data_IF_456069995054
#
_entry.id   IF_456069995054
#
_cell.length_a   1.000
_cell.length_b   1.000
_cell.length_c   1.000
_cell.angle_alpha   90.00
_cell.angle_beta   90.00
_cell.angle_gamma   90.00
#
_symmetry.space_group_name_H-M   'P 1'
#
loop_
_entity.id
_entity.type
_entity.pdbx_description
1 polymer ?
#
# COMPACT_ATOMS: atom_id res chain seq x y z
N UNK A 1 -4.55 -7.02 -15.03
CA UNK A 1 -3.60 -6.07 -14.82
C UNK A 1 -3.78 -4.44 -14.93
N UNK A 2 -3.94 -4.33 -13.83
CA UNK A 2 -4.13 -2.70 -13.94
C UNK A 2 -2.81 -1.26 -14.01
N UNK A 3 -3.00 -0.54 -14.65
CA UNK A 3 -1.96 0.55 -14.62
C UNK A 3 -2.41 1.41 -13.78
N UNK A 4 -1.22 2.42 -13.43
CA UNK A 4 -1.90 3.20 -12.83
C UNK A 4 -1.79 4.66 -13.69
N UNK A 5 -2.96 5.20 -13.62
CA UNK A 5 -3.05 6.54 -14.79
C UNK A 5 -3.19 7.68 -14.28
N UNK A 6 -2.36 8.56 -15.24
CA UNK A 6 -2.82 9.99 -15.66
C UNK A 6 -3.84 10.64 -16.22
N UNK A 7 -4.67 11.44 -15.37
CA UNK A 7 -6.05 12.53 -16.08
C UNK A 7 -5.32 13.39 -16.90
N UNK A 8 -6.04 13.58 -18.41
CA UNK A 8 -5.26 14.39 -18.92
C UNK A 8 -6.56 15.70 -19.50
N UNK A 9 -6.18 16.77 -18.89
CA UNK A 9 -6.62 18.07 -18.56
C UNK A 9 -6.72 18.94 -20.50
N UNK A 10 -7.29 19.06 -21.28
CA UNK A 10 -7.46 19.57 -22.39
C UNK A 10 -8.63 20.68 -22.44
N UNK A 11 -7.95 21.69 -22.19
CA UNK A 11 -9.23 22.92 -21.99
C UNK A 11 -9.71 23.52 -23.55
N UNK A 12 -10.71 24.09 -23.79
CA UNK A 12 -11.70 24.26 -24.61
C UNK A 12 -10.94 25.83 -25.24
N UNK A 13 -10.46 26.18 -26.50
CA UNK A 13 -9.97 27.35 -27.04
C UNK A 13 -10.99 28.38 -27.03
N UNK A 14 -11.35 29.44 -26.56
CA UNK A 14 -12.32 30.47 -26.74
C UNK A 14 -12.43 31.12 -28.06
N UNK A 15 -13.37 30.72 -28.87
CA UNK A 15 -13.77 32.03 -30.04
C UNK A 15 -15.12 31.54 -29.93
N UNK A 16 -16.05 33.06 -29.75
CA UNK A 16 -17.08 33.94 -29.87
C UNK A 16 -18.28 33.24 -31.36
N UNK A 17 -19.45 32.86 -31.05
CA UNK A 17 -20.19 33.00 -32.10
C UNK A 17 -20.99 32.78 -31.07
N UNK A 18 -22.13 33.99 -30.93
CA UNK A 18 -23.52 33.97 -30.53
C UNK A 18 -24.64 33.48 -31.35
N UNK A 19 -25.69 32.46 -30.76
CA UNK A 19 -26.69 31.57 -31.83
C UNK A 19 -28.03 31.75 -30.47
N UNK A 20 -28.92 32.27 -31.27
CA UNK A 20 -30.15 32.09 -30.23
C UNK A 20 -30.55 31.50 -29.05
N UNK A 21 -30.15 30.05 -29.04
CA UNK A 21 -30.39 28.80 -28.61
C UNK A 21 -30.52 28.87 -26.96
N UNK A 22 -30.04 29.76 -26.37
CA UNK A 22 -30.01 30.15 -24.72
C UNK A 22 -31.20 30.02 -23.99
N UNK A 23 -31.82 30.91 -24.77
CA UNK A 23 -33.36 30.20 -23.85
C UNK A 23 -33.84 29.31 -23.95
N UNK A 24 -34.32 27.90 -24.69
CA UNK A 24 -35.08 26.95 -24.64
C UNK A 24 -34.19 25.98 -23.66
N UNK A 25 -32.50 25.94 -23.99
CA UNK A 25 -31.33 25.23 -22.78
C UNK A 25 -31.69 25.83 -21.28
N UNK A 26 -32.19 27.17 -21.02
CA UNK A 26 -32.34 27.81 -19.56
C UNK A 26 -33.54 26.95 -18.68
N UNK A 27 -34.47 26.74 -19.51
CA UNK A 27 -35.73 26.23 -19.14
C UNK A 27 -35.84 24.77 -18.89
N UNK A 28 -35.04 24.09 -19.79
CA UNK A 28 -34.69 22.65 -19.06
C UNK A 28 -33.93 22.54 -18.18
N UNK A 29 -32.79 23.17 -18.04
CA UNK A 29 -31.90 23.21 -16.39
C UNK A 29 -32.47 23.45 -15.39
N UNK A 30 -33.79 24.55 -15.51
CA UNK A 30 -34.48 24.49 -14.45
C UNK A 30 -35.46 23.75 -13.80
N UNK A 31 -36.02 23.17 -14.67
CA UNK A 31 -37.10 21.70 -14.37
C UNK A 31 -35.68 20.50 -14.02
N UNK A 32 -34.57 20.45 -14.30
CA UNK A 32 -33.76 19.56 -13.92
C UNK A 32 -33.50 19.85 -12.84
N UNK A 33 -33.07 21.10 -12.19
CA UNK A 33 -32.64 21.26 -11.04
C UNK A 33 -33.11 21.28 -9.47
N UNK A 34 -34.61 21.27 -10.07
CA UNK A 34 -35.85 21.08 -8.64
C UNK A 34 -36.14 19.75 -8.36
N UNK A 35 -35.41 18.55 -9.11
CA UNK A 35 -35.36 17.43 -8.72
C UNK A 35 -34.12 16.90 -7.84
N UNK A 36 -33.88 17.44 -6.80
CA UNK A 36 -33.32 17.13 -5.52
C UNK A 36 -33.57 15.34 -5.45
N UNK A 37 -32.74 14.60 -5.63
CA UNK A 37 -33.18 12.94 -5.11
C UNK A 37 -33.52 13.08 -3.41
N UNK A 38 -34.79 12.83 -3.28
CA UNK A 38 -35.47 12.96 -1.90
C UNK A 38 -34.51 11.78 -1.40
N UNK A 39 -34.30 12.32 0.00
CA UNK A 39 -33.25 11.27 0.75
C UNK A 39 -34.08 9.76 0.49
N UNK A 40 -34.05 8.54 0.46
CA UNK A 40 -34.93 7.31 0.53
C UNK A 40 -34.69 7.32 1.85
N UNK A 41 -35.43 7.27 2.93
CA UNK A 41 -35.38 7.16 4.18
C UNK A 41 -35.54 5.88 4.50
N UNK A 42 -34.84 4.75 3.93
CA UNK A 42 -34.88 3.48 4.19
C UNK A 42 -34.58 3.32 5.68
N UNK A 43 -35.57 3.62 6.42
CA UNK A 43 -35.74 3.29 8.00
C UNK A 43 -35.27 1.60 8.04
N UNK A 44 -34.27 1.51 8.31
CA UNK A 44 -33.47 0.24 8.15
C UNK A 44 -34.53 -0.53 10.10
N UNK A 45 -35.53 -1.46 9.69
CA UNK A 45 -36.41 -2.06 10.27
C UNK A 45 -35.36 -2.51 10.97
N UNK A 46 -35.17 -2.30 12.87
CA UNK A 46 -34.15 -2.56 13.54
C UNK A 46 -34.88 -4.39 14.11
N UNK A 47 -36.23 -4.09 13.72
CA UNK A 47 -36.48 -5.85 14.07
C UNK A 47 -35.87 -6.61 12.92
N UNK A 48 -35.30 -6.64 12.10
CA UNK A 48 -34.44 -7.67 10.84
C UNK A 48 -33.13 -7.81 11.65
N UNK A 49 -32.66 -7.52 12.18
CA UNK A 49 -31.55 -7.09 12.58
C UNK A 49 -31.03 -8.60 13.62
N UNK A 50 -29.97 -9.39 13.32
CA UNK A 50 -29.92 -9.96 14.16
C UNK A 50 -29.27 -9.86 15.26
N UNK A 51 -29.77 -10.84 17.03
CA UNK A 51 -29.47 -10.13 18.38
C UNK A 51 -28.04 -10.14 18.60
N UNK A 52 -27.62 -9.19 19.51
CA UNK A 52 -26.22 -8.58 19.48
C UNK A 52 -25.81 -10.01 20.09
N UNK A 53 -24.46 -11.19 19.36
CA UNK A 53 -24.14 -11.61 20.30
C UNK A 53 -23.13 -11.80 21.34
N UNK A 54 -22.85 -11.98 22.36
CA UNK A 54 -22.16 -12.10 23.43
C UNK A 54 -22.00 -10.45 24.62
N UNK A 55 -21.26 -10.31 25.29
CA UNK A 55 -20.82 -9.37 26.23
C UNK A 55 -20.53 -8.25 25.34
N UNK A 56 -20.25 -6.79 25.92
CA UNK A 56 -19.87 -5.91 25.84
C UNK A 56 -18.65 -5.58 25.64
N UNK A 57 -18.07 -6.35 26.78
CA UNK A 57 -16.76 -6.03 26.33
C UNK A 57 -15.92 -7.34 24.83
N UNK A 58 -16.55 -8.01 24.98
CA UNK A 58 -15.87 -9.26 23.76
C UNK A 58 -16.67 -8.56 22.84
N UNK A 59 -17.54 -7.45 22.54
CA UNK A 59 -18.12 -7.38 21.30
C UNK A 59 -17.38 -6.09 21.26
N UNK A 60 -16.78 -5.74 22.05
CA UNK A 60 -15.71 -4.04 21.94
C UNK A 60 -14.71 -5.18 21.32
N UNK A 61 -14.16 -5.83 21.80
CA UNK A 61 -12.85 -6.42 21.50
C UNK A 61 -12.59 -6.94 20.38
N UNK A 62 -13.90 -7.95 19.76
CA UNK A 62 -14.34 -8.19 18.53
C UNK A 62 -14.21 -7.37 17.39
N UNK A 63 -15.33 -6.55 17.58
CA UNK A 63 -15.32 -5.59 16.58
C UNK A 63 -14.58 -4.02 16.42
N UNK A 64 -13.92 -3.32 17.23
CA UNK A 64 -13.50 -2.18 17.80
C UNK A 64 -12.04 -2.27 17.66
N UNK A 65 -11.64 -3.16 18.53
CA UNK A 65 -9.82 -3.34 18.56
C UNK A 65 -9.20 -4.71 17.82
N UNK A 66 -9.88 -5.76 17.79
CA UNK A 66 -9.49 -7.07 17.04
C UNK A 66 -9.92 -6.16 15.98
N UNK A 67 -9.74 -5.04 14.82
CA UNK A 67 -10.40 -5.07 13.49
C UNK A 67 -9.20 -6.22 12.67
N UNK A 68 -9.22 -6.37 11.33
CA UNK A 68 -8.87 -7.62 10.44
C UNK A 68 -7.37 -7.13 10.20
N UNK A 69 -7.65 -5.34 10.25
CA UNK A 69 -6.32 -4.77 10.01
C UNK A 69 -5.19 -5.03 11.51
N UNK A 70 -5.89 -4.82 12.87
CA UNK A 70 -4.73 -5.15 13.90
C UNK A 70 -4.41 -6.41 14.28
N UNK A 71 -5.22 -7.71 13.20
CA UNK A 71 -5.21 -9.28 13.78
C UNK A 71 -4.28 -9.61 12.49
N UNK A 72 -4.04 -9.12 11.29
CA UNK A 72 -3.12 -9.20 10.61
C UNK A 72 -1.50 -8.68 11.32
N UNK A 73 -1.31 -7.25 11.67
CA UNK A 73 -0.36 -7.19 11.77
C UNK A 73 0.14 -7.96 13.50
N UNK A 74 -0.80 -8.18 14.45
CA UNK A 74 -0.39 -9.41 14.97
C UNK A 74 -0.07 -10.39 14.87
N UNK A 75 -0.48 -11.21 13.88
CA UNK A 75 0.11 -12.36 13.59
C UNK A 75 1.15 -12.35 12.88
N UNK A 76 1.79 -10.91 12.22
CA UNK A 76 2.90 -10.70 11.65
C UNK A 76 4.31 -10.62 12.51
N UNK A 77 3.97 -9.64 13.50
CA UNK A 77 4.64 -9.66 14.84
C UNK A 77 4.60 -10.58 15.51
N UNK A 78 3.81 -11.67 15.90
CA UNK A 78 4.10 -13.33 16.64
C UNK A 78 4.95 -14.07 15.86
N UNK A 79 4.90 -13.77 14.21
CA UNK A 79 5.90 -14.66 13.58
C UNK A 79 7.38 -14.27 13.53
N UNK A 80 7.61 -12.72 13.78
CA UNK A 80 8.69 -12.28 14.21
C UNK A 80 9.26 -12.57 15.23
N UNK A 81 8.37 -12.34 16.27
CA UNK A 81 8.99 -12.66 17.45
C UNK A 81 9.02 -14.03 17.53
N UNK A 82 9.15 -15.22 17.35
CA UNK A 82 8.86 -16.53 16.77
C UNK A 82 10.23 -16.82 16.23
N UNK A 83 10.26 -16.16 15.23
CA UNK A 83 11.76 -15.58 14.42
C UNK A 83 12.73 -15.90 15.59
N UNK A 84 12.86 -14.70 16.33
CA UNK A 84 13.53 -13.88 16.96
C UNK A 84 14.01 -15.38 18.25
N UNK A 85 13.17 -15.77 18.47
CA UNK A 85 13.39 -16.65 19.93
C UNK A 85 14.22 -17.85 18.99
N UNK A 86 13.67 -18.79 17.89
CA UNK A 86 14.22 -19.42 17.39
C UNK A 86 15.96 -19.02 16.98
N UNK A 87 16.48 -18.06 16.51
CA UNK A 87 17.75 -17.56 16.45
C UNK A 87 18.28 -17.21 17.46
N UNK A 88 17.74 -17.35 18.55
CA UNK A 88 18.32 -16.36 20.23
C UNK A 88 19.00 -18.52 20.79
N UNK A 89 18.01 -19.29 20.17
CA UNK A 89 17.96 -20.61 20.75
C UNK A 89 18.96 -21.61 19.80
N UNK A 90 18.98 -20.83 18.80
CA UNK A 90 20.00 -21.53 17.70
C UNK A 90 21.79 -20.81 17.70
N UNK A 91 21.81 -19.62 18.05
CA UNK A 91 23.03 -19.25 18.79
C UNK A 91 23.17 -19.57 20.26
N UNK A 92 22.56 -19.76 21.07
CA UNK A 92 22.61 -20.14 22.33
C UNK A 92 22.74 -18.90 23.11
N UNK A 93 22.13 -17.46 22.55
CA UNK A 93 22.53 -16.37 23.19
C UNK A 93 22.00 -15.44 22.33
N UNK A 94 23.28 -14.37 21.85
CA UNK A 94 22.52 -13.59 20.56
C UNK A 94 22.58 -14.02 19.59
N UNK A 95 21.49 -13.40 18.81
CA UNK A 95 21.19 -13.78 17.54
C UNK A 95 22.61 -13.58 16.40
N UNK A 96 23.07 -14.30 15.30
CA UNK A 96 23.96 -13.65 14.02
C UNK A 96 23.87 -12.38 13.51
N UNK A 97 23.90 -11.58 13.15
CA UNK A 97 23.84 -10.14 12.58
C UNK A 97 23.89 -10.55 11.47
N UNK A 98 23.91 -11.40 10.54
CA UNK A 98 23.57 -12.13 8.83
C UNK A 98 22.02 -12.37 9.20
N UNK A 99 21.90 -13.29 10.30
CA UNK A 99 20.16 -13.77 9.94
C UNK A 99 19.21 -12.26 10.47
N UNK A 100 19.68 -11.58 11.35
CA UNK A 100 18.95 -10.36 11.66
C UNK A 100 18.87 -9.15 10.80
N UNK A 101 19.56 -9.38 10.01
CA UNK A 101 20.11 -8.87 8.55
C UNK A 101 19.13 -9.23 7.42
N UNK A 102 18.64 -10.82 7.52
CA UNK A 102 17.99 -10.98 6.24
C UNK A 102 16.54 -11.17 6.84
N UNK A 103 16.48 -11.22 8.42
CA UNK A 103 14.79 -11.15 8.75
C UNK A 103 14.15 -9.68 8.51
N UNK A 104 15.43 -8.61 8.26
CA UNK A 104 14.80 -7.41 7.98
C UNK A 104 14.20 -7.06 6.72
N UNK A 105 15.48 -7.82 5.37
CA UNK A 105 14.90 -7.95 4.02
C UNK A 105 13.96 -8.67 3.62
N UNK A 106 13.45 -9.67 4.25
CA UNK A 106 12.35 -10.07 4.23
C UNK A 106 11.01 -9.33 4.61
N UNK A 107 11.16 -8.88 5.96
CA UNK A 107 10.25 -8.23 6.18
C UNK A 107 9.98 -6.82 5.42
N UNK A 108 11.35 -6.05 5.08
CA UNK A 108 10.87 -5.19 3.91
C UNK A 108 10.63 -5.89 2.25
N UNK A 109 11.01 -6.63 1.65
CA UNK A 109 10.34 -6.92 0.61
C UNK A 109 8.74 -7.56 0.81
N UNK A 110 8.59 -8.12 1.92
CA UNK A 110 6.77 -8.20 2.47
C UNK A 110 5.93 -6.87 2.42
N UNK A 111 6.50 -6.09 2.89
CA UNK A 111 6.31 -4.88 3.03
C UNK A 111 6.19 -3.65 1.69
N UNK A 112 7.21 -4.53 0.87
CA UNK A 112 7.18 -3.45 -0.71
C UNK A 112 5.97 -4.50 -1.39
N UNK A 113 5.95 -5.33 -1.36
CA UNK A 113 5.15 -6.22 -2.04
C UNK A 113 3.88 -6.07 -1.94
N UNK A 114 3.60 -5.75 -0.59
CA UNK A 114 1.99 -5.43 -0.58
C UNK A 114 1.53 -3.99 -0.55
N UNK A 115 3.13 -3.24 -1.59
CA UNK A 115 2.60 -2.18 -1.92
C UNK A 115 2.16 -2.43 -3.69
N UNK A 116 2.67 -3.18 -4.06
CA UNK A 116 2.45 -3.40 -5.90
C UNK A 116 0.88 -4.22 -5.74
N UNK A 117 0.68 -3.13 -7.32
CA UNK A 117 -0.83 -3.40 -7.02
C UNK A 117 -1.44 -5.33 -8.07
N UNK A 118 -0.20 -5.41 -8.70
CA UNK A 118 -0.23 -7.45 -8.95
C UNK A 118 -0.21 -7.84 -8.71
N UNK A 119 0.67 -7.89 -7.06
CA UNK A 119 0.38 -8.71 -5.90
C UNK A 119 -0.76 -8.76 -5.32
N UNK A 120 -0.98 -7.20 -4.91
CA UNK A 120 -2.43 -7.22 -4.62
C UNK A 120 -3.47 -8.09 -5.32
N UNK A 121 -3.39 -7.40 -6.22
CA UNK A 121 -4.39 -8.18 -7.21
C UNK A 121 -4.23 -9.75 -6.91
N UNK A 122 -3.06 -10.14 -7.20
CA UNK A 122 -3.13 -12.05 -7.22
C UNK A 122 -3.83 -11.98 -5.42
N UNK A 123 -3.65 -12.13 -4.46
CA UNK A 123 -3.83 -12.03 -3.64
C UNK A 123 -5.53 -12.05 -3.29
N UNK A 124 -6.33 -11.19 -4.23
CA UNK A 124 -7.77 -10.89 -3.98
C UNK A 124 -8.01 -11.80 -5.27
N UNK A 125 -7.52 -12.46 -6.32
CA UNK A 125 -7.71 -13.66 -7.42
C UNK A 125 -7.69 -14.73 -6.71
N UNK A 126 -6.43 -14.95 -5.20
CA UNK A 126 -6.19 -15.84 -4.65
C UNK A 126 -7.04 -16.22 -3.94
N UNK A 127 -8.04 -14.96 -2.92
CA UNK A 127 -8.77 -15.43 -2.11
C UNK A 127 -10.20 -15.03 -2.84
N UNK A 128 -10.74 -14.54 -3.98
CA UNK A 128 -11.95 -15.39 -4.47
C UNK A 128 -11.70 -16.79 -5.01
N UNK A 129 -10.85 -17.38 -5.51
CA UNK A 129 -10.74 -18.59 -5.99
C UNK A 129 -11.17 -19.68 -5.08
N UNK A 130 -11.36 -19.27 -3.81
CA UNK A 130 -11.66 -20.35 -2.84
C UNK A 130 -13.21 -21.21 -3.36
N UNK A 131 -13.14 -22.35 -3.52
CA UNK A 131 -14.28 -22.60 -3.66
C UNK A 131 -15.81 -22.57 -2.82
N UNK A 132 -16.87 -22.32 -3.27
CA UNK A 132 -17.61 -22.22 -2.34
C UNK A 132 -18.19 -23.64 -1.75
N UNK A 133 -17.84 -24.66 -1.67
CA UNK A 133 -17.92 -25.89 -0.81
C UNK A 133 -17.14 -25.68 0.64
N UNK A 134 -16.00 -24.44 0.88
CA UNK A 134 -15.15 -24.35 1.70
C UNK A 134 -16.31 -24.02 2.98
N UNK A 135 -16.20 -23.71 4.57
CA UNK A 135 -16.71 -23.38 5.17
C UNK A 135 -17.17 -22.24 5.17
N UNK A 136 -18.21 -21.33 5.63
CA UNK A 136 -18.41 -19.96 5.66
C UNK A 136 -17.13 -19.30 6.34
N UNK A 137 -17.19 -19.71 7.70
CA UNK A 137 -16.02 -19.18 8.19
C UNK A 137 -15.10 -18.88 7.75
N UNK A 138 -14.24 -19.74 6.70
CA UNK A 138 -12.99 -19.39 6.43
C UNK A 138 -13.31 -18.56 4.93
N UNK A 139 -14.37 -18.55 4.23
CA UNK A 139 -15.14 -17.43 3.25
C UNK A 139 -15.06 -16.48 3.74
N UNK A 140 -15.73 -16.50 5.38
CA UNK A 140 -15.43 -14.72 5.33
C UNK A 140 -14.48 -14.27 6.06
N UNK A 141 -13.65 -15.00 6.03
CA UNK A 141 -12.28 -14.46 6.46
C UNK A 141 -11.38 -14.06 5.01
N UNK A 142 -11.60 -14.43 4.09
CA UNK A 142 -10.95 -14.60 2.35
C UNK A 142 -11.41 -13.40 2.52
N UNK A 143 -12.95 -13.03 2.60
CA UNK A 143 -13.47 -11.92 1.99
C UNK A 143 -12.78 -10.23 2.67
N UNK A 144 -12.01 -10.50 3.90
CA UNK A 144 -11.49 -9.61 4.77
C UNK A 144 -10.29 -8.95 4.19
N UNK A 145 -9.52 -9.84 3.01
CA UNK A 145 -8.30 -9.92 2.58
C UNK A 145 -7.80 -8.12 1.81
N UNK A 146 -8.95 -7.52 1.44
CA UNK A 146 -8.89 -5.61 1.83
C UNK A 146 -7.95 -5.30 2.54
N UNK A 147 -8.39 -5.66 3.89
CA UNK A 147 -7.39 -5.10 5.13
C UNK A 147 -5.58 -5.56 5.07
N UNK A 148 -5.11 -5.84 3.69
CA UNK A 148 -3.68 -6.19 3.75
C UNK A 148 -2.93 -4.88 4.29
N UNK A 149 -3.16 -3.77 4.00
CA UNK A 149 -2.73 -2.84 4.97
C UNK A 149 -2.22 -3.24 6.65
N UNK A 150 -2.76 -4.04 6.92
CA UNK A 150 -1.73 -4.31 8.22
C UNK A 150 -0.98 -5.66 7.80
N UNK A 151 -0.17 -6.45 6.74
CA UNK A 151 0.29 -6.98 6.76
C UNK A 151 2.00 -5.99 6.67
N UNK A 152 0.92 -4.89 5.54
CA UNK A 152 2.53 -3.81 4.93
C UNK A 152 2.69 -3.29 6.25
N UNK A 153 1.81 -2.84 6.94
CA UNK A 153 2.39 -2.19 8.58
C UNK A 153 3.06 -2.74 9.25
N UNK A 154 2.44 -4.12 9.47
CA UNK A 154 2.89 -4.77 10.47
C UNK A 154 4.37 -5.28 10.09
N UNK A 155 4.86 -6.01 8.68
CA UNK A 155 5.83 -6.13 8.47
C UNK A 155 7.40 -4.82 8.56
N UNK A 156 6.33 -3.51 7.51
CA UNK A 156 7.28 -2.59 7.86
C UNK A 156 7.70 -2.04 9.49
N UNK A 157 7.32 -1.89 10.49
CA UNK A 157 6.96 -2.63 11.50
C UNK A 157 8.55 -2.96 12.22
N UNK A 158 8.16 -4.23 11.94
CA UNK A 158 8.87 -5.22 12.19
C UNK A 158 10.12 -5.60 11.71
N UNK A 159 10.39 -4.61 10.62
CA UNK A 159 11.81 -4.25 9.43
C UNK A 159 12.50 -3.51 10.38
N UNK A 160 11.87 -2.23 11.16
CA UNK A 160 12.78 -1.58 12.18
C UNK A 160 12.85 -1.84 12.65
N UNK A 161 12.24 -2.49 13.73
CA UNK A 161 12.57 -3.30 15.02
C UNK A 161 14.03 -4.31 14.88
N UNK A 162 14.12 -5.21 13.65
CA UNK A 162 14.67 -5.79 13.38
C UNK A 162 16.52 -5.31 12.96
N UNK A 163 16.06 -4.28 12.03
CA UNK A 163 17.15 -2.95 11.75
C UNK A 163 18.02 -2.58 12.72
N UNK A 164 17.36 -2.00 13.60
CA UNK A 164 17.48 -1.65 15.54
C UNK A 164 18.67 -2.52 15.86
N UNK A 165 18.12 -3.80 15.90
CA UNK A 165 18.73 -4.62 16.49
C UNK A 165 20.00 -5.00 15.78
N UNK A 166 19.83 -4.95 14.43
CA UNK A 166 21.16 -5.15 13.58
C UNK A 166 22.13 -4.19 13.59
N UNK A 167 21.52 -3.01 13.32
CA UNK A 167 22.81 -1.79 14.13
C UNK A 167 23.04 -1.65 15.21
N UNK A 168 22.81 -2.50 16.08
CA UNK A 168 23.04 -2.42 18.32
C UNK A 168 23.86 -3.79 17.97
N UNK A 169 23.63 -4.80 17.23
CA UNK A 169 24.92 -6.08 16.89
C UNK A 169 25.79 -5.26 16.17
N UNK A 170 26.16 -4.92 14.86
CA UNK A 170 27.15 -4.49 14.25
C UNK A 170 27.92 -3.19 15.20
N UNK A 171 27.17 -2.27 15.89
CA UNK A 171 28.14 -1.80 16.61
C UNK A 171 28.78 -2.17 17.82
N UNK A 172 28.37 -2.95 18.67
CA UNK A 172 28.84 -3.92 19.13
C UNK A 172 30.20 -4.76 18.52
N UNK A 173 29.96 -5.22 17.30
CA UNK A 173 31.37 -5.99 16.68
C UNK A 173 32.62 -4.82 16.50
N UNK A 174 31.69 -3.64 15.74
CA UNK A 174 32.80 -2.21 15.72
C UNK A 174 33.83 -2.05 17.03
N UNK A 175 33.00 -2.11 18.19
CA UNK A 175 34.01 -1.23 19.28
C UNK A 175 34.93 -2.84 19.47
N UNK A 176 34.49 -4.16 19.60
CA UNK A 176 35.49 -4.92 19.35
C UNK A 176 36.47 -4.54 18.67
N UNK A 177 35.95 -5.12 17.28
CA UNK A 177 37.45 -4.69 15.98
C UNK A 177 36.96 -3.36 15.15
N UNK A 178 37.85 -2.43 14.94
CA UNK A 178 37.59 -1.55 14.20
C UNK A 178 38.28 -1.80 13.04
N UNK A 179 37.43 -1.51 11.91
CA UNK A 179 38.22 -1.49 10.42
C UNK A 179 37.21 -0.67 9.84
N UNK A 180 37.72 -0.30 8.57
CA UNK A 180 37.53 1.10 7.79
C UNK A 180 36.35 0.74 7.17
N UNK A 181 36.34 -0.63 6.43
CA UNK A 181 35.17 -1.14 6.04
C UNK A 181 34.45 -1.22 7.00
N UNK A 182 34.45 -1.63 8.32
CA UNK A 182 32.96 -2.22 9.02
C UNK A 182 32.85 -0.88 9.75
N UNK A 183 33.29 0.68 9.52
CA UNK A 183 33.21 1.93 9.97
C UNK A 183 31.82 2.51 8.83
N UNK A 184 32.65 2.11 7.62
CA UNK A 184 31.92 2.52 6.36
C UNK A 184 30.19 2.02 6.38
N UNK A 185 30.10 0.66 6.66
CA UNK A 185 28.43 -0.46 7.15
C UNK A 185 27.67 0.45 8.07
N UNK A 186 28.72 0.68 9.35
CA UNK A 186 27.93 1.24 10.70
C UNK A 186 26.97 2.39 9.96
N UNK A 187 28.12 3.81 9.29
CA UNK A 187 27.40 4.80 9.04
C UNK A 187 26.37 4.52 8.51
N UNK A 188 26.59 4.02 7.39
CA UNK A 188 24.90 3.63 6.58
C UNK A 188 23.88 3.02 6.99
N UNK A 189 24.29 2.10 8.01
CA UNK A 189 23.33 1.36 9.04
C UNK A 189 22.48 2.69 9.88
N UNK A 190 23.10 3.57 10.64
CA UNK A 190 22.47 4.72 11.53
C UNK A 190 22.19 6.13 10.58
N UNK A 191 22.30 6.17 9.26
CA UNK A 191 21.61 7.08 8.55
C UNK A 191 20.11 5.92 7.80
N UNK A 192 20.25 4.59 7.65
CA UNK A 192 18.84 3.79 7.32
C UNK A 192 17.97 3.45 8.87
N UNK A 193 18.73 3.31 9.74
CA UNK A 193 17.63 3.64 10.98
C UNK A 193 17.30 4.52 11.39
N UNK A 194 17.80 6.03 11.31
CA UNK A 194 17.37 7.23 11.36
C UNK A 194 16.08 7.60 10.63
N UNK A 195 16.58 6.97 9.00
CA UNK A 195 15.60 7.22 8.26
C UNK A 195 14.04 6.28 8.26
N UNK A 196 14.26 4.85 8.57
CA UNK A 196 13.52 3.82 8.46
C UNK A 196 12.59 5.15 10.37
N UNK A 197 12.70 5.10 11.07
CA UNK A 197 12.55 5.34 12.51
C UNK A 197 12.03 6.55 12.38
N UNK A 198 12.01 7.47 10.98
CA UNK A 198 11.24 8.89 11.10
C UNK A 198 10.15 8.73 10.41
N UNK A 199 9.81 7.58 9.26
CA UNK A 199 9.07 6.92 8.23
C UNK A 199 8.25 6.54 9.39
N UNK A 200 8.60 5.64 10.51
CA UNK A 200 7.60 5.34 11.22
C UNK A 200 7.09 5.92 12.48
N UNK A 201 7.71 7.08 12.70
CA UNK A 201 6.83 8.19 13.68
C UNK A 201 6.20 8.88 12.77
N UNK A 202 6.69 9.13 11.55
CA UNK A 202 5.52 9.99 10.93
C UNK A 202 4.46 9.36 10.36
N UNK A 203 4.45 7.86 9.90
CA UNK A 203 3.46 6.75 9.60
C UNK A 203 2.58 6.77 11.27
N UNK A 204 2.58 7.57 12.38
CA UNK A 204 1.96 7.14 13.62
C UNK A 204 0.47 7.80 13.08
N UNK A 205 -0.57 7.18 13.39
CA UNK A 205 -2.00 7.76 13.09
C UNK A 205 -2.57 9.03 13.53
N UNK A 206 -2.23 9.69 14.50
CA UNK A 206 -2.56 10.77 14.70
C UNK A 206 -1.83 11.80 13.47
N UNK A 207 -0.57 11.97 13.65
CA UNK A 207 0.35 12.69 12.58
C UNK A 207 -0.02 12.54 11.24
N UNK A 208 -0.46 11.00 10.53
CA UNK A 208 -0.70 10.95 9.24
C UNK A 208 -2.25 11.28 8.49
N UNK A 209 -2.90 11.25 9.82
CA UNK A 209 -4.45 12.22 9.40
C UNK A 209 -3.90 13.65 9.22
N UNK A 210 -3.47 14.31 10.62
CA UNK A 210 -2.90 15.37 10.60
C UNK A 210 -2.21 15.85 9.20
N UNK A 211 -1.27 15.54 8.79
CA UNK A 211 -0.17 15.84 7.47
C UNK A 211 -0.44 15.20 6.64
N UNK A 212 -1.75 14.39 5.80
CA UNK A 212 -1.77 13.00 5.37
C UNK A 212 -0.75 13.26 3.79
N UNK A 213 -0.94 14.31 3.14
CA UNK A 213 -0.11 14.79 1.76
C UNK A 213 1.70 14.91 1.97
N UNK A 214 1.67 15.63 3.42
CA UNK A 214 3.41 15.69 3.66
C UNK A 214 3.70 14.00 3.80
N UNK A 215 3.02 13.71 4.85
CA UNK A 215 2.97 12.09 5.10
C UNK A 215 3.47 11.51 3.78
N UNK A 216 2.45 11.38 2.85
CA UNK A 216 2.87 10.41 1.82
C UNK A 216 3.76 11.01 0.84
N UNK A 217 4.09 11.63 0.75
CA UNK A 217 5.56 12.86 -0.02
C UNK A 217 6.25 11.99 0.67
N UNK A 218 6.65 12.53 1.80
CA UNK A 218 7.64 12.41 2.58
C UNK A 218 8.54 10.47 2.59
N UNK A 219 7.07 9.74 2.57
CA UNK A 219 7.25 8.38 3.05
C UNK A 219 7.22 7.85 1.23
N UNK A 220 7.22 8.62 0.80
CA UNK A 220 7.70 8.06 -1.02
C UNK A 220 9.00 8.45 -1.30
N UNK A 221 9.59 9.45 -0.98
CA UNK A 221 11.01 10.17 -1.04
C UNK A 221 12.31 9.35 0.39
N UNK A 222 11.67 9.16 1.14
CA UNK A 222 12.45 8.48 2.13
C UNK A 222 12.51 6.85 1.45
N UNK A 223 11.23 6.34 1.12
CA UNK A 223 11.71 5.31 0.87
C UNK A 223 12.68 4.80 -0.62
N UNK A 224 12.06 5.62 -0.96
CA UNK A 224 13.24 5.68 -2.63
C UNK A 224 14.71 6.19 -1.86
N UNK A 225 15.17 6.85 -1.11
CA UNK A 225 16.40 7.12 -0.64
C UNK A 225 16.91 5.95 0.68
N UNK A 226 15.47 5.25 0.87
CA UNK A 226 16.00 4.26 1.72
C UNK A 226 16.07 3.02 0.80
N UNK A 227 16.00 2.61 -0.24
CA UNK A 227 16.24 1.74 -1.16
C UNK A 227 17.31 1.38 -1.95
N UNK A 228 18.05 2.88 -2.52
CA UNK A 228 19.11 3.58 -2.47
C UNK A 228 20.70 2.88 -1.11
N UNK A 229 19.89 3.38 -0.22
CA UNK A 229 20.90 3.25 0.76
C UNK A 229 21.35 2.17 1.11
N UNK A 230 20.05 1.34 1.27
CA UNK A 230 19.67 -0.38 1.41
C UNK A 230 20.87 -0.91 0.75
N UNK A 231 21.09 -0.80 -0.50
CA UNK A 231 21.86 -1.57 -2.04
C UNK A 231 23.27 -1.22 -1.46
N UNK A 232 23.21 0.20 -1.30
CA UNK A 232 24.86 0.73 -0.57
C UNK A 232 25.64 -0.12 0.57
N UNK A 233 24.54 -0.26 2.00
CA UNK A 233 24.55 -1.25 2.85
C UNK A 233 24.88 -2.65 2.80
N UNK A 234 24.11 -3.32 1.63
CA UNK A 234 24.48 -4.15 1.48
C UNK A 234 25.89 -5.21 0.69
N UNK A 235 26.33 -3.85 -0.41
CA UNK A 235 27.27 -4.40 -0.44
C UNK A 235 28.37 -3.92 0.31
N UNK A 236 28.22 -3.15 1.02
CA UNK A 236 29.48 -3.09 2.55
C UNK A 236 29.65 -4.28 3.20
N UNK A 237 28.14 -4.34 3.83
CA UNK A 237 27.81 -5.37 4.46
C UNK A 237 28.63 -6.54 3.81
N UNK A 238 28.30 -6.96 2.53
CA UNK A 238 28.79 -8.18 1.98
C UNK A 238 30.85 -8.42 2.15
N UNK A 239 31.42 -7.15 2.26
CA UNK A 239 32.37 -6.71 1.98
C UNK A 239 33.19 -6.89 3.15
N UNK A 240 32.23 -6.65 4.15
CA UNK A 240 32.77 -6.76 5.40
C UNK A 240 32.58 -8.75 5.70
N UNK A 241 31.67 -9.17 5.21
CA UNK A 241 31.25 -10.73 6.00
C UNK A 241 32.33 -11.61 5.29
N UNK A 242 32.41 -10.83 3.38
CA UNK A 242 33.58 -12.11 2.40
C UNK A 242 34.90 -11.77 2.98
N UNK A 243 35.57 -10.91 4.07
CA UNK A 243 36.77 -11.03 4.13
C UNK A 243 36.79 -11.94 5.37
N UNK A 244 35.85 -11.64 6.25
CA UNK A 244 35.90 -12.84 7.86
C UNK A 244 35.52 -14.69 7.10
N UNK A 245 35.09 -14.70 5.86
CA UNK A 245 34.84 -16.02 5.27
C UNK A 245 35.91 -16.74 4.22
N UNK A 246 36.61 -15.47 4.00
CA UNK A 246 37.83 -16.17 2.82
C UNK A 246 37.16 -16.09 1.53
N UNK A 247 36.01 -15.97 1.04
CA UNK A 247 35.37 -16.02 -0.20
C UNK A 247 35.15 -14.64 -1.04
N UNK A 248 34.39 -14.78 -2.40
CA UNK A 248 34.62 -13.71 -3.06
C UNK A 248 33.53 -13.09 -3.25
N UNK A 249 33.67 -11.48 -3.21
CA UNK A 249 32.26 -11.00 -2.97
C UNK A 249 31.17 -11.12 -3.56
N UNK A 250 31.42 -11.58 -5.02
CA UNK A 250 30.42 -11.41 -6.03
C UNK A 250 29.87 -13.05 -5.63
N UNK A 251 30.44 -13.96 -5.04
CA UNK A 251 29.79 -15.09 -4.56
C UNK A 251 28.80 -14.99 -3.11
N UNK A 252 29.20 -14.56 -2.26
CA UNK A 252 28.87 -13.76 -1.30
C UNK A 252 27.59 -13.62 -1.37
N UNK A 253 27.46 -12.64 -2.35
CA UNK A 253 26.29 -11.23 -2.47
C UNK A 253 25.13 -12.45 -3.44
N UNK A 254 25.64 -13.36 -4.37
CA UNK A 254 24.39 -14.29 -4.64
C UNK A 254 24.18 -15.04 -3.94
N UNK A 255 24.30 -15.59 -3.00
CA UNK A 255 24.28 -16.85 -1.87
C UNK A 255 23.63 -15.62 -0.79
N UNK A 256 23.77 -15.07 -0.51
CA UNK A 256 22.87 -13.67 0.66
C UNK A 256 21.16 -13.56 0.43
N UNK A 257 20.30 -14.54 1.30
CA UNK A 257 19.03 -13.92 1.24
C UNK A 257 18.67 -12.16 1.10
N UNK A 258 19.11 -11.44 1.29
CA UNK A 258 19.36 -9.92 1.34
C UNK A 258 19.49 -8.98 -0.19
N UNK A 259 20.45 -9.39 -0.85
CA UNK A 259 20.48 -9.36 -2.23
C UNK A 259 19.20 -9.71 -3.03
N UNK A 260 18.40 -11.13 -2.74
CA UNK A 260 17.13 -11.69 -3.22
C UNK A 260 15.89 -10.41 -3.47
N UNK A 261 15.85 -10.46 -2.16
CA UNK A 261 14.84 -9.44 -1.29
C UNK A 261 14.83 -7.82 -1.40
N UNK A 262 15.99 -7.04 -2.02
CA UNK A 262 16.57 -5.98 -2.48
C UNK A 262 16.42 -5.73 -3.90
N UNK A 263 16.85 -7.07 -4.79
CA UNK A 263 16.53 -7.45 -6.34
C UNK A 263 14.75 -7.55 -6.50
N UNK A 264 13.79 -8.14 -6.01
CA UNK A 264 12.90 -8.38 -5.83
C UNK A 264 11.82 -6.80 -5.56
N UNK A 265 12.03 -6.42 -4.25
CA UNK A 265 11.93 -4.72 -3.95
C UNK A 265 11.91 -3.75 -4.96
N UNK A 266 13.47 -3.95 -5.53
CA UNK A 266 13.65 -3.33 -6.54
C UNK A 266 12.77 -3.24 -7.96
N UNK A 267 13.08 -4.15 -8.25
CA UNK A 267 12.07 -5.11 -9.61
C UNK A 267 10.52 -4.23 -9.13
N UNK A 268 9.75 -4.81 -8.05
CA UNK A 268 8.45 -4.42 -7.55
C UNK A 268 8.29 -2.53 -8.26
N UNK A 269 9.51 -2.19 -7.64
CA UNK A 269 8.92 -0.71 -6.99
C UNK A 269 9.58 -0.16 -8.83
N UNK A 270 10.31 -0.47 -9.82
CA UNK A 270 10.26 -0.46 -11.12
C UNK A 270 9.34 -1.01 -12.05
N UNK A 271 8.23 -2.26 -11.83
CA UNK A 271 7.46 -2.40 -12.62
C UNK A 271 6.05 -1.23 -11.82
N UNK A 272 6.08 -0.54 -11.24
CA UNK A 272 4.79 0.48 -10.32
C UNK A 272 5.21 1.73 -11.52
N UNK A 273 6.35 2.20 -11.55
CA UNK A 273 6.57 3.15 -12.44
C UNK A 273 6.59 2.90 -13.76
N UNK A 274 6.98 1.83 -14.42
CA UNK A 274 7.62 1.28 -15.43
C UNK A 274 5.19 1.03 -16.43
N UNK A 275 5.18 1.09 -15.86
CA UNK A 275 3.00 0.70 -16.39
C UNK A 275 2.24 2.23 -15.73
N UNK A 276 3.27 3.71 -15.51
CA UNK A 276 2.93 4.99 -15.75
C UNK A 276 2.10 4.66 -17.37
N UNK A 277 0.92 5.23 -17.31
CA UNK A 277 -0.06 5.43 -18.35
C UNK A 277 -0.63 6.48 -18.41
N UNK A 278 -0.38 7.72 -19.30
CA UNK A 278 -1.41 8.84 -19.48
C UNK A 278 -3.21 8.38 -20.12
N UNK A 279 -4.25 8.35 -19.58
CA UNK A 279 -5.11 7.58 -20.02
C UNK A 279 -6.50 8.91 -20.46
N UNK A 280 -7.08 8.77 -21.28
CA UNK A 280 -8.31 9.40 -21.09
C UNK A 280 -9.62 9.07 -20.56
N UNK A 281 -10.38 9.94 -19.62
CA UNK A 281 -11.44 9.29 -19.00
C UNK A 281 -12.81 10.38 -19.00
N UNK A 282 -13.93 9.90 -18.69
CA UNK A 282 -14.94 10.32 -19.16
C UNK A 282 -15.44 10.65 -17.77
N UNK A 283 -16.14 11.81 -17.19
CA UNK A 283 -16.64 11.97 -16.13
C UNK A 283 -18.01 11.87 -16.73
N UNK A 284 -18.78 11.54 -15.63
CA UNK A 284 -20.29 11.80 -15.29
C UNK A 284 -20.45 12.05 -13.86
N UNK A 285 -20.84 13.07 -13.65
CA UNK A 285 -21.05 14.03 -12.52
C UNK A 285 -22.53 13.24 -12.04
N UNK A 286 -22.81 12.39 -10.61
CA UNK A 286 -24.01 12.31 -10.02
C UNK A 286 -24.69 12.94 -8.91
N UNK A 287 -23.71 14.09 -8.96
CA UNK A 287 -24.06 15.38 -7.68
C UNK A 287 -23.01 15.95 -7.38
N UNK A 288 -23.03 17.20 -7.07
CA UNK A 288 -21.93 18.27 -6.70
C UNK A 288 -20.70 17.84 -5.84
N UNK A 289 -21.28 16.55 -5.28
CA UNK A 289 -20.34 15.76 -4.13
C UNK A 289 -20.00 14.77 -4.44
N UNK A 290 -19.98 13.98 -5.74
CA UNK A 290 -19.36 12.97 -6.03
C UNK A 290 -19.84 12.94 -7.74
N UNK A 291 -18.34 12.38 -8.61
CA UNK A 291 -18.14 11.88 -9.79
C UNK A 291 -17.87 10.42 -10.08
N UNK A 292 -18.19 10.30 -11.43
CA UNK A 292 -18.03 8.58 -11.92
C UNK A 292 -17.08 8.98 -12.81
N UNK A 293 -15.84 8.40 -12.57
CA UNK A 293 -14.84 8.16 -13.82
C UNK A 293 -14.93 7.28 -14.91
N UNK A 294 -15.61 7.50 -15.96
CA UNK A 294 -15.37 5.89 -17.24
C UNK A 294 -14.26 5.71 -17.12
N UNK A 295 -13.77 4.61 -17.85
CA UNK A 295 -12.61 4.12 -18.76
C UNK A 295 -12.90 3.24 -20.01
N UNK A 296 -12.86 3.17 -21.17
CA UNK A 296 -13.30 2.40 -21.86
C UNK A 296 -12.08 2.55 -22.33
N UNK A 297 -10.60 1.70 -22.06
CA UNK A 297 -9.93 1.24 -22.43
C UNK A 297 -10.00 -0.48 -22.15
N UNK A 298 -10.21 -0.97 -21.04
CA UNK A 298 -9.90 -2.17 -21.11
C UNK A 298 -11.32 -2.58 -19.62
N UNK A 299 -11.42 -4.05 -20.40
CA UNK A 299 -12.74 -4.59 -19.04
C UNK A 299 -11.95 -4.87 -18.18
N UNK A 300 -12.24 -4.31 -16.83
CA UNK A 300 -11.88 -4.72 -15.72
C UNK A 300 -12.69 -5.70 -15.40
N UNK A 301 -12.30 -6.46 -14.48
CA UNK A 301 -13.21 -7.96 -13.49
C UNK A 301 -13.33 -6.85 -12.19
N UNK A 302 -14.28 -7.94 -11.38
CA UNK A 302 -14.88 -7.10 -10.04
C UNK A 302 -13.57 -7.18 -8.89
N UNK A 303 -13.56 -6.58 -8.07
CA UNK A 303 -12.53 -6.46 -7.12
C UNK A 303 -11.04 -6.37 -7.33
N UNK A 304 -10.82 -5.30 -8.18
CA UNK A 304 -9.81 -5.14 -8.81
C UNK A 304 -9.43 -3.20 -8.08
N UNK A 305 -8.30 -3.07 -7.71
CA UNK A 305 -7.98 -1.63 -7.46
C UNK A 305 -7.22 -1.60 -8.25
N UNK A 306 -7.40 0.00 -8.60
CA UNK A 306 -7.07 1.39 -9.84
C UNK A 306 -6.07 2.21 -8.60
N UNK A 307 -4.68 2.78 -9.42
CA UNK A 307 -4.58 3.73 -8.64
C UNK A 307 -4.81 5.19 -9.15
N UNK A 308 -4.94 6.52 -9.39
CA UNK A 308 -5.17 6.98 -10.08
C UNK A 308 -4.46 8.95 -9.26
N UNK A 309 -3.96 9.13 -10.08
CA UNK A 309 -2.99 10.56 -10.24
C UNK A 309 -3.30 11.68 -11.04
N UNK A 310 -3.51 12.88 -10.03
CA UNK A 310 -3.05 13.95 -11.35
C UNK A 310 -1.81 14.65 -11.04
N UNK A 311 -0.27 14.95 -9.83
CA UNK A 311 0.38 15.14 -9.83
C UNK A 311 1.14 13.48 -9.39
N UNK A 312 1.95 13.09 -10.88
CA UNK A 312 2.29 11.75 -10.40
C UNK A 312 3.73 11.46 -9.64
N UNK A 313 4.14 12.33 -8.97
CA UNK A 313 5.37 12.33 -7.62
C UNK A 313 4.74 12.58 -6.85
N UNK A 314 4.11 13.55 -6.17
CA UNK A 314 3.27 13.73 -5.26
C UNK A 314 1.96 12.83 -4.26
N UNK A 315 1.06 12.80 -5.40
CA UNK A 315 -0.30 12.47 -5.24
C UNK A 315 -0.90 10.98 -5.67
N UNK A 316 -1.41 9.41 -4.71
CA UNK A 316 -1.65 8.61 -5.28
C UNK A 316 -2.76 8.07 -4.86
N UNK A 317 -4.06 8.39 -5.52
CA UNK A 317 -5.66 7.46 -4.77
C UNK A 317 -5.50 6.35 -5.26
N UNK A 318 -6.25 5.34 -4.35
CA UNK A 318 -6.15 4.43 -4.98
C UNK A 318 -8.27 4.04 -4.65
N UNK A 319 -8.94 3.58 -6.00
CA UNK A 319 -10.08 3.53 -5.94
C UNK A 319 -10.26 2.08 -6.21
N UNK A 320 -11.73 1.60 -5.82
CA UNK A 320 -12.30 0.44 -6.63
C UNK A 320 -12.98 0.09 -7.82
N UNK A 321 -12.42 -0.43 -8.48
CA UNK A 321 -13.22 -0.44 -10.09
C UNK A 321 -14.85 -1.21 -9.85
N UNK A 322 -15.65 -0.46 -10.75
CA UNK A 322 -16.61 -1.03 -10.92
C UNK A 322 -16.85 -1.24 -12.24
N UNK A 323 -17.32 -2.60 -12.86
CA UNK A 323 -17.18 -3.36 -14.53
C UNK A 323 -18.44 -2.35 -14.37
N UNK A 324 -18.16 -1.78 -16.38
CA UNK A 324 -19.29 -1.14 -16.65
C UNK A 324 -20.28 -2.76 -17.56
N UNK A 325 -21.30 -3.04 -17.57
CA UNK A 325 -21.48 -4.57 -18.17
C UNK A 325 -22.65 -3.94 -19.00
N UNK A 326 -22.08 -4.40 -20.36
CA UNK A 326 -23.54 -4.46 -21.55
C UNK A 326 -25.22 -5.43 -21.57
N UNK A 327 -25.72 -4.61 -22.01
CA UNK A 327 -27.06 -5.56 -22.06
C UNK A 327 -27.18 -7.28 -22.00
N UNK A 328 -25.80 -7.56 -22.53
CA UNK A 328 -25.56 -8.83 -22.61
C UNK A 328 -24.70 -9.61 -21.71
N UNK A 329 -24.44 -8.57 -20.56
CA UNK A 329 -23.50 -9.51 -19.07
C UNK A 329 -21.95 -9.03 -19.44
N UNK A 330 -21.53 -8.74 -20.95
CA UNK A 330 -20.15 -8.86 -21.43
C UNK A 330 -19.50 -7.02 -20.50
N UNK A 331 -18.36 -7.29 -19.83
CA UNK A 331 -17.74 -6.40 -19.54
C UNK A 331 -17.28 -5.47 -20.38
N UNK A 332 -17.25 -4.62 -20.63
CA UNK A 332 -16.53 -3.73 -22.04
C UNK A 332 -15.49 -2.65 -21.12
N UNK A 333 -16.08 -2.19 -20.20
CA UNK A 333 -14.90 -0.98 -19.41
C UNK A 333 -15.04 -1.38 -18.31
N UNK A 334 -14.71 -0.08 -17.18
CA UNK A 334 -15.01 -0.19 -15.61
C UNK A 334 -14.96 1.67 -15.78
N UNK A 335 -15.40 1.73 -14.00
CA UNK A 335 -16.00 2.88 -13.59
C UNK A 335 -15.23 3.33 -12.03
N UNK A 336 -14.81 4.18 -11.94
CA UNK A 336 -14.04 4.49 -10.29
C UNK A 336 -15.31 6.05 -10.06
N UNK A 337 -15.45 5.23 -8.22
CA UNK A 337 -16.49 6.96 -7.87
C UNK A 337 -15.67 7.95 -6.85
N UNK A 338 -15.81 8.91 -7.32
CA UNK A 338 -14.96 10.07 -6.53
C UNK A 338 -15.52 10.43 -5.73
N UNK A 339 -15.71 10.77 -4.73
CA UNK A 339 -16.61 11.53 -3.65
C UNK A 339 -15.85 12.99 -3.43
N UNK A 340 -16.06 13.84 -2.92
CA UNK A 340 -15.62 14.98 -2.18
C UNK A 340 -15.33 14.77 -0.68
N UNK A 341 -14.49 14.33 -0.35
CA UNK A 341 -14.39 13.62 0.55
C UNK A 341 -13.02 14.41 1.53
N UNK A 342 -13.44 15.66 1.56
CA UNK A 342 -11.76 16.22 1.99
C UNK A 342 -10.66 16.90 1.65
N UNK A 343 -9.55 17.48 1.52
CA UNK A 343 -8.43 18.11 1.21
C UNK A 343 -7.97 17.28 -0.44
N UNK A 344 -8.51 16.30 -0.57
CA UNK A 344 -8.76 15.61 -1.39
C UNK A 344 -9.63 16.64 -2.95
N UNK A 345 -9.06 17.81 -3.35
CA UNK A 345 -9.85 18.10 -4.46
C UNK A 345 -9.50 17.46 -5.75
N UNK A 346 -10.14 16.53 -6.16
CA UNK A 346 -9.64 16.07 -7.40
C UNK A 346 -11.01 16.75 -8.35
N UNK A 347 -12.08 17.55 -7.87
CA UNK A 347 -13.09 17.77 -8.63
C UNK A 347 -13.04 19.20 -8.95
N UNK A 348 -12.39 20.27 -8.18
CA UNK A 348 -12.35 21.67 -8.51
C UNK A 348 -11.41 22.35 -9.76
N UNK A 349 -10.90 20.99 -10.59
CA UNK A 349 -10.43 21.60 -11.73
C UNK A 349 -10.65 21.07 -12.74
#
# INVERSE_FOLDING_TARGET
>A
MSSPIIIGLNGPDSNTSTDSNTQSFASSLESISAAKPKPALIEADRSLLPEKTGNRVTRYLNFNFLTAYRKLFSVIFAANLSALVAFCVKTKGAPAASDVASATSVNLMVALLFRQENVVNLVYEIAVAVPHSFPLWFRRRMAKVFHYGGVHSGCGTAAVVWFILYTALITKNFIRSRDHDSLANLIMSYLLVTLLCTILAAAHPKFRVMFHDYFEAGHRFAGWSALIIFWIHNILDANVERKLRGVPLGTYIIHSPNFWCFLISTGCTFLSWSRFRRREVIPEYLSDHVIRLHFNYRPMQPFYGLKVSTRPLMEWHAFATIPDEDENGTINGFSVVVSNAGDQRILSE
#
